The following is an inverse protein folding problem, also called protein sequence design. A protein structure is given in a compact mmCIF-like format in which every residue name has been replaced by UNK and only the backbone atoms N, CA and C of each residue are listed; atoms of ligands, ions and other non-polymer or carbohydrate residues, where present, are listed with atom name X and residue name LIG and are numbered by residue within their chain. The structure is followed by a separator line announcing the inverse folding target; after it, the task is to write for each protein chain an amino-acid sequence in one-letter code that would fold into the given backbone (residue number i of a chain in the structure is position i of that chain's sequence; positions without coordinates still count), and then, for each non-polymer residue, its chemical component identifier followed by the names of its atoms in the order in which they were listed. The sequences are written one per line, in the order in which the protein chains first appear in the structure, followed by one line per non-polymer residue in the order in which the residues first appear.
data_IF_512053542463
#
_entry.id   IF_512053542463
#
_cell.length_a   1.000
_cell.length_b   1.000
_cell.length_c   1.000
_cell.angle_alpha   90.00
_cell.angle_beta   90.00
_cell.angle_gamma   90.00
#
_symmetry.space_group_name_H-M   'P 1'
#
loop_
_entity.id
_entity.type
_entity.pdbx_description
1 polymer ?
#
# COMPACT_ATOMS: atom_id res chain seq x y z
N UNK A 1 3.02 -22.89 8.99
CA UNK A 1 2.22 -21.84 9.61
C UNK A 1 3.04 -21.59 10.89
N UNK A 2 3.10 -20.29 10.88
CA UNK A 2 3.99 -19.48 12.09
C UNK A 2 3.02 -19.80 13.40
N UNK A 3 4.54 -19.81 14.18
CA UNK A 3 4.43 -20.74 15.41
C UNK A 3 4.20 -18.89 16.32
N UNK A 4 3.92 -17.94 16.21
CA UNK A 4 3.66 -16.89 16.85
C UNK A 4 2.16 -16.53 16.91
N UNK A 5 1.88 -16.40 18.15
CA UNK A 5 0.66 -16.22 18.36
C UNK A 5 0.40 -14.98 18.26
N UNK A 6 0.73 -14.20 18.72
CA UNK A 6 0.07 -12.19 18.09
C UNK A 6 -0.36 -12.35 16.33
N UNK A 7 0.58 -12.90 15.57
CA UNK A 7 0.50 -13.00 13.99
C UNK A 7 -0.51 -13.91 13.86
N UNK A 8 -0.29 -15.12 14.08
CA UNK A 8 -1.58 -16.10 14.20
C UNK A 8 -2.82 -15.64 14.42
N UNK A 9 -2.95 -14.83 16.09
CA UNK A 9 -4.58 -14.17 16.19
C UNK A 9 -4.38 -13.20 15.32
N UNK A 10 -3.69 -12.42 14.66
CA UNK A 10 -3.82 -11.71 13.49
C UNK A 10 -4.44 -11.55 12.35
N UNK A 11 -4.03 -13.01 11.89
CA UNK A 11 -4.49 -13.76 10.61
C UNK A 11 -6.07 -14.19 10.76
N UNK A 12 -6.02 -14.92 12.00
CA UNK A 12 -7.32 -15.76 12.22
C UNK A 12 -8.43 -14.40 12.12
N UNK A 13 -8.13 -13.02 12.68
CA UNK A 13 -8.97 -12.25 12.46
C UNK A 13 -8.99 -11.13 11.29
N UNK A 14 -8.81 -12.17 10.60
CA UNK A 14 -9.06 -11.85 8.80
C UNK A 14 -8.19 -10.55 8.38
N UNK A 15 -7.05 -10.46 9.00
CA UNK A 15 -6.30 -9.26 8.45
C UNK A 15 -4.95 -10.19 7.88
N UNK A 16 -4.76 -10.17 6.92
CA UNK A 16 -3.23 -10.13 5.96
C UNK A 16 -2.38 -9.79 5.63
N UNK A 17 -1.39 -10.09 6.26
CA UNK A 17 0.10 -9.67 7.30
C UNK A 17 1.04 -9.22 5.78
N UNK A 18 1.06 -8.31 5.63
CA UNK A 18 2.32 -7.86 4.25
C UNK A 18 3.24 -6.98 4.90
N UNK A 19 4.57 -7.40 3.83
CA UNK A 19 5.86 -7.14 4.55
C UNK A 19 5.93 -5.41 3.55
N UNK A 20 6.38 -4.38 3.88
CA UNK A 20 6.47 -3.11 3.20
C UNK A 20 8.11 -2.67 2.94
N UNK A 21 8.68 -3.84 2.60
CA UNK A 21 9.74 -3.84 1.72
C UNK A 21 10.08 -4.73 0.85
N UNK A 22 11.02 -4.64 0.09
CA UNK A 22 11.54 -5.95 -1.00
C UNK A 22 13.11 -4.99 -1.62
N UNK A 23 13.80 -6.06 -1.77
CA UNK A 23 15.09 -5.66 -1.92
C UNK A 23 15.92 -7.28 -2.57
N UNK A 24 16.71 -6.93 -3.52
CA UNK A 24 17.46 -8.28 -3.92
C UNK A 24 18.01 -8.96 -3.07
N UNK A 25 18.82 -8.48 -1.99
CA UNK A 25 19.35 -9.50 -1.03
C UNK A 25 18.34 -10.11 -0.44
N UNK A 26 17.02 -9.95 -0.30
CA UNK A 26 15.98 -10.21 1.27
C UNK A 26 15.56 -11.42 0.20
N UNK A 27 15.70 -11.26 -1.41
CA UNK A 27 15.19 -12.40 -1.89
C UNK A 27 16.62 -13.83 -2.70
N UNK A 28 17.68 -13.31 -2.44
CA UNK A 28 18.77 -14.28 -2.55
C UNK A 28 19.65 -14.60 -1.26
N UNK A 29 19.07 -13.99 -0.14
CA UNK A 29 19.73 -14.27 0.70
C UNK A 29 18.24 -15.42 1.35
N UNK A 30 17.52 -15.63 1.31
CA UNK A 30 16.30 -16.40 1.52
C UNK A 30 15.46 -15.72 2.83
N UNK A 31 15.56 -14.75 3.05
CA UNK A 31 15.18 -13.70 4.46
C UNK A 31 13.85 -13.36 4.18
N UNK A 32 12.99 -13.24 3.19
CA UNK A 32 11.93 -12.87 2.74
C UNK A 32 11.27 -14.50 2.82
N UNK A 33 11.77 -15.45 2.41
CA UNK A 33 11.26 -16.72 2.67
C UNK A 33 10.94 -17.26 3.68
N UNK A 34 11.87 -16.97 4.44
CA UNK A 34 12.10 -16.91 6.30
C UNK A 34 10.88 -16.40 6.76
N UNK A 35 11.00 -14.83 6.65
CA UNK A 35 9.41 -14.52 7.15
C UNK A 35 8.19 -14.81 6.45
N UNK A 36 7.58 -15.73 5.29
CA UNK A 36 6.58 -16.19 4.72
C UNK A 36 6.50 -17.12 5.97
N UNK A 37 7.22 -17.92 5.76
CA UNK A 37 7.56 -19.21 6.66
C UNK A 37 6.95 -19.06 8.30
N UNK A 38 7.66 -18.59 8.92
CA UNK A 38 7.96 -18.00 10.65
C UNK A 38 7.02 -17.03 10.85
N UNK A 39 7.03 -16.22 10.22
CA UNK A 39 5.96 -14.59 10.44
C UNK A 39 5.00 -14.78 9.76
N UNK A 40 4.15 -15.45 9.14
CA UNK A 40 2.81 -15.64 8.20
C UNK A 40 3.08 -14.47 7.21
N UNK A 41 4.15 -13.79 6.42
CA UNK A 41 3.92 -12.87 5.78
C UNK A 41 3.72 -13.21 4.59
N UNK A 42 2.32 -12.52 3.68
CA UNK A 42 1.51 -13.03 2.67
C UNK A 42 1.26 -12.67 1.78
N UNK A 43 2.38 -11.63 1.18
CA UNK A 43 2.49 -9.95 0.29
C UNK A 43 3.42 -8.93 0.79
N UNK A 44 3.62 -8.55 -0.02
CA UNK A 44 5.04 -7.17 -0.11
C UNK A 44 4.02 -6.10 -0.81
N UNK A 45 3.91 -5.17 -0.50
CA UNK A 45 4.34 -3.71 -0.77
C UNK A 45 5.65 -3.21 -1.62
N UNK A 46 6.67 -2.34 -2.48
CA UNK A 46 6.92 -1.50 -2.77
C UNK A 46 6.19 0.04 -2.78
N UNK A 47 7.87 0.80 -3.14
CA UNK A 47 7.36 2.36 -3.35
C UNK A 47 8.63 3.33 -3.56
N UNK A 48 8.67 4.15 -4.06
CA UNK A 48 10.19 4.66 -4.64
C UNK A 48 11.27 4.34 -3.56
N UNK A 49 10.89 5.03 -2.38
CA UNK A 49 11.65 5.00 -1.27
C UNK A 49 12.68 3.49 -1.10
N UNK A 50 11.54 2.31 -1.01
CA UNK A 50 11.71 1.19 -0.86
C UNK A 50 12.81 1.01 -1.35
N UNK A 51 13.31 1.01 -3.09
CA UNK A 51 13.66 0.89 -4.16
C UNK A 51 14.79 1.58 -4.18
N UNK A 52 14.92 2.87 -3.72
CA UNK A 52 15.89 4.05 -3.40
C UNK A 52 16.83 3.30 -2.30
N UNK A 53 16.17 2.58 -0.98
CA UNK A 53 17.26 2.15 -0.57
C UNK A 53 17.75 0.78 -0.78
N UNK A 54 16.81 -0.18 -1.18
CA UNK A 54 17.52 -1.01 -2.16
C UNK A 54 18.74 -0.99 -3.08
N UNK A 55 18.35 -0.20 -3.56
CA UNK A 55 19.16 -0.22 -4.76
C UNK A 55 20.63 0.77 -4.21
N UNK A 56 20.60 1.78 -2.88
CA UNK A 56 21.74 2.15 -2.57
C UNK A 56 23.12 1.05 -2.00
N UNK A 57 22.50 -0.17 -1.53
CA UNK A 57 23.29 -1.09 -0.69
C UNK A 57 23.94 -1.92 -2.29
N UNK A 58 23.81 -1.20 -3.53
CA UNK A 58 24.62 -1.77 -5.07
C UNK A 58 25.30 -3.00 -4.96
N UNK A 59 25.93 -4.10 -4.18
CA UNK A 59 26.69 -4.82 -4.41
C UNK A 59 25.44 -5.79 -4.82
N UNK A 60 24.53 -6.10 -4.20
CA UNK A 60 23.20 -7.28 -4.82
C UNK A 60 22.92 -6.98 -6.38
N UNK A 61 23.28 -5.23 -6.98
CA UNK A 61 23.33 -5.24 -8.27
C UNK A 61 23.86 -5.68 -9.20
N UNK A 62 25.23 -5.59 -9.03
CA UNK A 62 26.59 -4.94 -9.39
C UNK A 62 26.21 -5.55 -10.82
N UNK A 63 25.91 -7.41 -10.94
CA UNK A 63 26.58 -8.12 -12.03
C UNK A 63 25.39 -7.18 -13.15
N UNK A 64 24.08 -6.84 -12.99
CA UNK A 64 22.67 -6.05 -14.00
C UNK A 64 23.21 -5.01 -14.18
N UNK A 65 23.74 -4.24 -13.37
CA UNK A 65 24.24 -2.84 -13.40
C UNK A 65 25.51 -2.86 -15.00
N UNK A 66 26.53 -3.47 -14.72
CA UNK A 66 27.40 -4.22 -15.41
C UNK A 66 27.06 -4.35 -16.78
N UNK A 67 25.84 -5.03 -16.92
CA UNK A 67 25.20 -5.69 -17.99
C UNK A 67 24.15 -4.67 -18.71
N UNK A 68 23.85 -3.86 -18.04
CA UNK A 68 22.55 -2.69 -18.35
C UNK A 68 23.70 -1.85 -18.84
N UNK A 69 24.94 -1.97 -18.21
CA UNK A 69 26.17 -0.40 -19.10
C UNK A 69 26.98 -0.92 -20.00
N UNK A 70 27.19 -1.83 -20.09
CA UNK A 70 27.50 -2.72 -21.54
C UNK A 70 26.30 -2.29 -22.78
N UNK A 71 25.47 -2.45 -22.46
CA UNK A 71 24.32 -2.40 -23.42
C UNK A 71 23.63 -0.96 -23.81
N UNK A 72 24.83 -0.62 -23.19
CA UNK A 72 24.09 1.48 -23.02
C UNK A 72 23.01 1.92 -22.70
N UNK A 73 22.24 0.85 -22.11
CA UNK A 73 21.60 1.36 -21.37
C UNK A 73 20.64 2.45 -20.58
N UNK A 74 19.59 3.34 -21.25
CA UNK A 74 19.42 4.54 -20.04
C UNK A 74 19.08 3.99 -18.88
N UNK A 75 18.97 5.19 -17.49
CA UNK A 75 18.68 5.31 -16.52
C UNK A 75 17.56 4.22 -15.99
N UNK A 76 16.51 5.16 -16.83
CA UNK A 76 14.75 5.18 -16.46
C UNK A 76 14.56 3.93 -17.25
N UNK A 77 14.87 3.01 -18.39
CA UNK A 77 15.60 1.16 -18.58
C UNK A 77 16.06 0.90 -17.73
N UNK A 78 16.86 1.18 -17.42
CA UNK A 78 17.74 0.45 -15.64
C UNK A 78 17.10 0.31 -14.72
N UNK A 79 16.56 1.28 -14.25
CA UNK A 79 15.87 1.32 -13.11
C UNK A 79 14.11 0.43 -12.86
N UNK A 80 13.65 0.48 -14.73
CA UNK A 80 12.48 -0.43 -14.46
C UNK A 80 12.94 -1.55 -14.93
N UNK A 81 14.05 -2.36 -15.32
CA UNK A 81 14.52 -3.28 -15.55
C UNK A 81 14.89 -3.85 -13.88
N UNK A 82 15.40 -3.82 -13.37
CA UNK A 82 16.20 -3.71 -12.17
C UNK A 82 14.31 -4.04 -11.16
N UNK A 83 14.05 -3.29 -10.65
CA UNK A 83 12.86 -3.17 -10.36
C UNK A 83 11.82 -4.20 -10.66
N UNK A 84 11.41 -4.37 -11.91
CA UNK A 84 10.37 -5.25 -12.28
C UNK A 84 10.98 -6.83 -12.52
N UNK A 85 12.75 -6.94 -12.33
CA UNK A 85 12.77 -8.98 -11.99
C UNK A 85 12.99 -8.92 -10.64
N UNK A 86 13.29 -7.57 -9.88
CA UNK A 86 13.03 -8.30 -8.41
C UNK A 86 11.01 -8.38 -7.90
N UNK A 87 10.31 -7.63 -8.16
CA UNK A 87 9.20 -8.11 -8.53
C UNK A 87 8.70 -9.51 -8.97
N UNK A 88 9.28 -9.40 -9.98
CA UNK A 88 8.83 -11.08 -10.83
C UNK A 88 9.37 -12.18 -9.91
N UNK A 89 10.48 -11.76 -9.01
CA UNK A 89 11.28 -12.38 -8.36
C UNK A 89 10.47 -12.68 -6.92
N UNK A 90 10.09 -11.93 -6.42
CA UNK A 90 8.92 -11.79 -5.55
C UNK A 90 7.98 -13.10 -5.63
N UNK A 91 7.39 -12.07 -6.72
CA UNK A 91 5.94 -12.75 -7.26
C UNK A 91 5.93 -14.49 -7.25
N UNK A 92 7.06 -14.72 -8.36
CA UNK A 92 7.65 -16.43 -7.86
C UNK A 92 7.44 -17.06 -6.46
N UNK A 93 8.12 -16.33 -5.56
CA UNK A 93 8.18 -16.70 -4.29
C UNK A 93 6.67 -16.93 -3.57
N UNK A 94 6.20 -16.01 -4.27
CA UNK A 94 4.32 -15.80 -3.76
C UNK A 94 3.50 -17.31 -4.38
N UNK A 95 4.02 -17.59 -6.03
CA UNK A 95 3.01 -18.03 -6.54
C UNK A 95 2.22 -19.46 -5.39
N UNK A 96 2.79 -19.90 -4.55
CA UNK A 96 2.50 -21.08 -3.77
C UNK A 96 1.29 -20.82 -2.86
N UNK A 97 1.52 -19.57 -2.19
CA UNK A 97 0.52 -18.84 -1.47
C UNK A 97 -0.72 -18.55 -2.25
N UNK A 98 -0.41 -17.52 -3.34
CA UNK A 98 -1.02 -17.00 -4.34
C UNK A 98 -2.15 -18.10 -4.93
N UNK A 99 -1.88 -19.23 -5.36
CA UNK A 99 -2.95 -20.63 -5.75
C UNK A 99 -3.08 -21.02 -4.75
N UNK A 100 -3.03 -21.07 -3.46
CA UNK A 100 -3.81 -21.98 -1.87
C UNK A 100 -4.65 -21.19 -1.63
N UNK A 101 -4.51 -19.66 -1.75
CA UNK A 101 -5.83 -18.47 -1.55
C UNK A 101 -6.45 -18.06 -2.72
N UNK A 102 -6.51 -18.66 -3.49
CA UNK A 102 -7.42 -18.55 -4.95
C UNK A 102 -7.05 -17.14 -5.47
N UNK A 103 -5.94 -16.53 -5.20
CA UNK A 103 -5.10 -15.34 -5.35
C UNK A 103 -6.00 -14.40 -4.50
N UNK A 104 -6.30 -14.16 -3.58
CA UNK A 104 -6.43 -13.36 -2.59
C UNK A 104 -5.15 -12.32 -1.74
N UNK A 105 -4.52 -13.77 -1.45
CA UNK A 105 -3.19 -13.06 -0.54
C UNK A 105 -1.92 -13.62 -2.26
N UNK A 106 -0.52 -13.82 -1.71
CA UNK A 106 0.37 -14.48 -2.43
C UNK A 106 0.88 -12.84 -3.17
N UNK A 107 0.52 -11.87 -2.92
CA UNK A 107 0.70 -10.84 -3.81
C UNK A 107 1.73 -9.48 -3.66
N UNK A 108 2.49 -9.13 -5.00
CA UNK A 108 3.51 -8.34 -4.68
C UNK A 108 3.36 -7.14 -5.50
N UNK A 109 3.33 -5.72 -4.89
CA UNK A 109 2.96 -4.31 -5.24
C UNK A 109 4.14 -3.80 -5.90
N UNK A 110 4.04 -3.12 -7.53
CA UNK A 110 5.08 -2.18 -8.17
C UNK A 110 4.33 -1.31 -8.20
N UNK A 111 5.17 0.07 -8.31
CA UNK A 111 4.43 1.42 -8.38
C UNK A 111 4.93 2.24 -9.55
N UNK A 112 3.89 2.85 -10.11
CA UNK A 112 4.14 3.85 -11.23
C UNK A 112 5.30 4.67 -10.98
N UNK A 113 6.36 5.30 -12.04
CA UNK A 113 6.44 6.63 -11.84
C UNK A 113 5.82 7.91 -11.24
N UNK A 114 6.66 8.31 -9.79
CA UNK A 114 5.46 8.97 -9.50
C UNK A 114 5.83 10.48 -10.09
N UNK A 115 6.60 10.89 -11.29
CA UNK A 115 6.49 11.80 -11.63
C UNK A 115 5.25 11.56 -13.09
N UNK A 116 4.85 10.87 -13.10
CA UNK A 116 3.53 10.74 -13.77
C UNK A 116 1.90 10.61 -13.16
N UNK A 117 2.17 11.08 -11.44
CA UNK A 117 1.26 10.95 -11.01
C UNK A 117 -0.16 11.93 -11.48
N UNK A 118 0.01 12.58 -12.09
CA UNK A 118 -0.96 14.10 -13.01
C UNK A 118 -0.83 13.81 -13.98
N UNK A 119 -0.48 12.36 -14.66
CA UNK A 119 -0.76 12.43 -16.06
C UNK A 119 -1.42 11.08 -16.09
N UNK A 120 -2.73 10.90 -16.80
CA UNK A 120 -3.73 9.97 -16.49
C UNK A 120 -3.73 8.67 -17.37
N UNK A 121 -3.06 9.74 -18.94
CA UNK A 121 -2.49 8.61 -20.05
C UNK A 121 -1.33 7.77 -19.63
N UNK A 122 -0.34 8.67 -19.31
CA UNK A 122 1.07 8.25 -19.17
C UNK A 122 1.26 7.04 -17.90
N UNK A 123 0.04 7.07 -16.92
CA UNK A 123 0.19 6.31 -15.58
C UNK A 123 -0.61 5.29 -16.41
N UNK A 124 -1.71 5.05 -17.48
CA UNK A 124 -2.19 3.96 -17.73
C UNK A 124 -0.99 3.23 -18.46
N UNK A 125 -0.18 3.70 -19.69
CA UNK A 125 0.53 3.27 -20.56
C UNK A 125 1.70 2.32 -19.62
N UNK A 126 2.30 3.20 -18.40
CA UNK A 126 3.31 2.54 -18.03
C UNK A 126 2.67 1.59 -17.01
N UNK A 127 1.73 1.77 -16.37
CA UNK A 127 0.60 0.68 -15.58
C UNK A 127 0.89 -0.84 -16.91
N UNK A 128 0.50 -0.63 -17.78
CA UNK A 128 0.44 -1.61 -18.62
C UNK A 128 2.22 -2.25 -19.14
N UNK A 129 2.81 -1.20 -18.86
CA UNK A 129 4.24 -1.79 -19.59
C UNK A 129 4.74 -2.39 -18.54
N UNK A 130 4.49 -2.07 -16.87
CA UNK A 130 5.00 -3.03 -15.87
C UNK A 130 4.40 -3.99 -15.65
N UNK A 131 3.06 -4.35 -15.81
CA UNK A 131 2.07 -5.90 -15.85
C UNK A 131 2.93 -6.13 -17.04
N UNK A 132 3.06 -6.08 -18.38
CA UNK A 132 3.82 -7.06 -19.23
C UNK A 132 5.04 -7.37 -19.15
N UNK A 133 5.80 -6.40 -18.55
CA UNK A 133 7.36 -6.85 -18.46
C UNK A 133 7.44 -8.00 -16.85
N UNK A 134 6.47 -7.69 -15.92
CA UNK A 134 6.56 -8.72 -14.55
C UNK A 134 6.09 -9.92 -14.94
N UNK A 135 4.86 -9.69 -15.51
CA UNK A 135 4.70 -11.22 -16.07
C UNK A 135 3.72 -12.12 -15.45
N UNK A 136 3.17 -11.73 -14.65
CA UNK A 136 2.69 -12.72 -13.46
C UNK A 136 1.40 -12.39 -12.79
N UNK A 137 0.65 -13.25 -12.51
CA UNK A 137 -0.68 -12.92 -12.35
C UNK A 137 -1.05 -12.44 -10.89
N UNK A 138 -0.20 -12.70 -9.94
CA UNK A 138 -0.27 -12.16 -8.81
C UNK A 138 0.85 -10.86 -8.40
N UNK A 139 1.05 -10.28 -9.44
CA UNK A 139 1.58 -8.94 -9.46
C UNK A 139 0.00 -7.73 -9.06
N UNK A 140 0.45 -6.12 -8.54
CA UNK A 140 -0.20 -5.64 -8.41
C UNK A 140 0.25 -4.57 -9.13
N UNK A 141 -0.55 -3.43 -9.64
CA UNK A 141 0.31 -2.01 -10.34
C UNK A 141 -0.44 -1.22 -9.24
N UNK A 142 0.59 -0.67 -8.79
CA UNK A 142 0.31 0.46 -7.80
C UNK A 142 0.49 1.80 -8.26
N UNK A 143 -0.47 2.60 -7.91
CA UNK A 143 -0.78 3.95 -9.37
C UNK A 143 -1.80 4.63 -7.29
N UNK A 144 -1.25 5.93 -7.87
CA UNK A 144 -1.60 7.09 -6.56
C UNK A 144 -2.83 7.68 -6.79
N UNK A 145 -3.93 7.75 -5.57
CA UNK A 145 -5.12 8.32 -5.62
C UNK A 145 -5.44 9.70 -6.14
N UNK A 146 -4.41 10.62 -6.99
CA UNK A 146 -4.48 11.62 -7.02
C UNK A 146 -6.02 12.01 -8.22
N UNK A 147 -6.48 13.20 -8.44
CA UNK A 147 -7.63 13.68 -9.31
C UNK A 147 -7.52 12.68 -10.60
N UNK A 148 -6.04 12.85 -10.83
CA UNK A 148 -5.67 12.28 -12.67
C UNK A 148 -5.26 10.94 -12.35
N UNK A 149 -5.03 10.31 -11.30
CA UNK A 149 -4.96 8.80 -10.67
C UNK A 149 -6.62 8.05 -10.88
N UNK A 150 -7.13 8.56 -10.62
CA UNK A 150 -8.53 8.34 -10.66
C UNK A 150 -9.04 7.70 -11.94
N UNK A 151 -9.25 8.41 -13.13
CA UNK A 151 -9.39 7.90 -14.29
C UNK A 151 -8.13 6.13 -15.05
N UNK A 152 -7.23 6.80 -14.32
CA UNK A 152 -6.44 5.58 -14.93
C UNK A 152 -6.33 4.46 -13.97
N UNK A 153 -6.55 4.41 -12.71
CA UNK A 153 -7.21 3.15 -12.08
C UNK A 153 -8.45 2.76 -12.49
N UNK A 154 -9.22 3.29 -13.24
CA UNK A 154 -10.42 2.47 -13.82
C UNK A 154 -10.27 2.08 -15.05
N UNK A 155 -8.97 3.10 -16.33
CA UNK A 155 -8.66 2.31 -17.72
C UNK A 155 -7.67 1.15 -17.10
N UNK A 156 -6.72 1.29 -16.18
CA UNK A 156 -5.87 -0.03 -16.02
C UNK A 156 -6.95 -1.64 -15.60
N UNK A 157 -7.79 -1.21 -14.55
CA UNK A 157 -8.49 -2.20 -13.68
C UNK A 157 -9.73 -3.01 -15.13
N UNK A 158 -10.65 -2.21 -16.10
CA UNK A 158 -11.16 -2.37 -17.20
C UNK A 158 -9.89 -3.02 -17.91
N UNK A 159 -8.65 -2.91 -18.44
CA UNK A 159 -7.79 -3.77 -18.84
C UNK A 159 -7.59 -5.13 -18.29
N UNK A 160 -8.45 -5.18 -17.01
CA UNK A 160 -7.91 -6.67 -16.35
C UNK A 160 -6.77 -6.63 -15.72
N UNK A 161 -6.04 -5.66 -15.38
CA UNK A 161 -5.05 -5.44 -14.44
C UNK A 161 -5.34 -5.16 -13.16
N UNK A 162 -4.73 -5.75 -11.87
CA UNK A 162 -5.20 -5.74 -10.65
C UNK A 162 -4.12 -4.92 -10.28
N UNK A 163 -5.04 -3.67 -9.35
CA UNK A 163 -4.37 -2.56 -8.83
C UNK A 163 -4.56 -2.35 -7.09
N UNK A 164 -2.90 -1.64 -7.05
CA UNK A 164 -3.10 -1.09 -5.33
C UNK A 164 -3.25 0.24 -5.88
N UNK A 165 -4.26 0.78 -4.96
CA UNK A 165 -4.20 2.62 -4.97
C UNK A 165 -3.85 3.17 -3.67
N UNK A 166 -3.09 3.79 -4.06
CA UNK A 166 -1.79 4.32 -3.02
C UNK A 166 -2.41 5.71 -2.71
N UNK A 167 -1.80 6.27 -1.77
CA UNK A 167 -1.54 7.77 -1.01
C UNK A 167 -2.99 8.37 -0.89
N UNK A 168 -3.63 7.30 -0.35
CA UNK A 168 -5.46 7.49 0.07
C UNK A 168 -5.06 7.85 1.65
N UNK A 169 -5.29 9.53 1.77
CA UNK A 169 -5.38 10.15 3.37
C UNK A 169 -6.89 10.57 3.79
N UNK A 170 -7.98 10.63 2.92
CA UNK A 170 -9.21 10.93 3.07
C UNK A 170 -10.14 10.10 2.60
N UNK A 171 -11.39 10.22 3.89
CA UNK A 171 -12.73 9.54 3.50
C UNK A 171 -13.23 9.77 1.77
N UNK A 172 -13.24 11.26 1.80
CA UNK A 172 -14.22 11.59 0.39
C UNK A 172 -13.04 10.78 -0.78
N UNK A 173 -11.78 11.33 -0.97
CA UNK A 173 -10.67 10.44 -1.74
C UNK A 173 -10.97 9.19 -1.77
N UNK A 174 -11.24 7.91 -0.53
CA UNK A 174 -11.05 6.70 -0.50
C UNK A 174 -12.96 6.14 -1.15
N UNK A 175 -13.70 6.95 -1.21
CA UNK A 175 -14.99 6.89 -2.29
C UNK A 175 -15.09 7.02 -2.95
N UNK A 176 -14.21 7.65 -3.93
CA UNK A 176 -13.88 8.25 -5.00
C UNK A 176 -12.71 7.01 -5.54
N UNK A 177 -12.10 6.58 -4.87
CA UNK A 177 -11.05 4.99 -4.73
C UNK A 177 -12.00 4.01 -5.57
N UNK A 178 -12.90 3.86 -4.26
CA UNK A 178 -13.55 2.44 -4.69
C UNK A 178 -14.72 2.78 -5.61
N UNK A 179 -15.45 3.98 -6.68
CA UNK A 179 -16.10 4.12 -7.49
C UNK A 179 -15.15 4.53 -8.53
N UNK A 180 -13.80 4.18 -8.37
CA UNK A 180 -13.31 4.17 -9.93
C UNK A 180 -12.68 2.67 -10.14
N UNK A 181 -13.28 2.00 -8.77
CA UNK A 181 -12.75 0.08 -9.09
C UNK A 181 -13.74 -0.06 -9.49
N UNK A 182 -15.33 0.33 -9.05
CA UNK A 182 -16.33 -0.20 -9.25
C UNK A 182 -17.08 0.12 -11.25
N UNK A 183 -16.29 1.01 -11.21
CA UNK A 183 -16.44 1.44 -12.77
C UNK A 183 -15.36 1.13 -13.57
N UNK A 184 -14.16 0.31 -12.95
CA UNK A 184 -13.67 -0.37 -13.64
C UNK A 184 -13.83 -1.81 -14.14
N UNK A 185 -14.17 -2.31 -13.09
CA UNK A 185 -14.92 -3.92 -13.20
C UNK A 185 -16.22 -4.01 -13.84
N UNK A 186 -17.05 -2.78 -13.93
CA UNK A 186 -18.04 -2.48 -14.81
C UNK A 186 -17.64 -2.59 -16.30
N UNK A 187 -16.96 -1.48 -16.99
CA UNK A 187 -16.03 -1.97 -18.40
C UNK A 187 -15.50 -3.06 -18.23
N UNK A 188 -14.66 -3.43 -17.56
CA UNK A 188 -14.08 -5.02 -17.89
C UNK A 188 -15.19 -6.05 -17.75
N UNK A 189 -16.06 -5.90 -17.61
CA UNK A 189 -17.38 -6.82 -17.67
C UNK A 189 -17.88 -6.52 -18.94
N UNK A 190 -18.16 -5.58 -18.90
CA UNK A 190 -18.87 -4.73 -20.87
C UNK A 190 -17.49 -5.74 -21.82
N UNK A 191 -16.24 -5.57 -21.88
CA UNK A 191 -15.11 -6.30 -22.66
C UNK A 191 -15.12 -7.26 -22.52
N UNK A 192 -16.00 -8.45 -21.58
CA UNK A 192 -16.07 -9.74 -21.12
C UNK A 192 -15.11 -10.48 -20.82
N UNK A 193 -14.51 -9.95 -20.05
CA UNK A 193 -12.97 -9.93 -18.78
C UNK A 193 -14.08 -10.85 -17.83
N UNK A 194 -13.11 -12.01 -17.41
CA UNK A 194 -13.20 -12.61 -16.38
C UNK A 194 -12.87 -11.54 -14.49
N UNK A 195 -14.16 -11.55 -14.28
CA UNK A 195 -13.55 -10.64 -13.00
C UNK A 195 -12.86 -11.28 -11.92
N UNK A 196 -13.10 -12.58 -11.65
CA UNK A 196 -12.83 -13.24 -10.49
C UNK A 196 -11.15 -12.91 -10.52
N UNK A 197 -10.78 -12.90 -11.72
CA UNK A 197 -9.43 -12.90 -11.66
C UNK A 197 -8.42 -11.51 -11.73
N UNK A 198 -9.56 -10.05 -11.64
CA UNK A 198 -9.07 -9.14 -11.16
C UNK A 198 -9.55 -8.38 -9.56
N UNK A 199 -8.24 -8.66 -8.81
CA UNK A 199 -8.13 -8.21 -7.58
C UNK A 199 -7.69 -7.15 -7.43
N UNK A 200 -7.93 -6.17 -6.11
CA UNK A 200 -7.31 -4.33 -6.05
C UNK A 200 -7.51 -4.49 -3.95
N UNK A 201 -6.43 -3.77 -3.41
CA UNK A 201 -6.08 -3.18 -2.89
C UNK A 201 -6.07 -1.64 -2.30
N UNK A 202 -6.98 -1.08 -1.59
CA UNK A 202 -6.72 0.53 -0.97
C UNK A 202 -5.82 0.99 -0.06
N UNK A 203 -4.59 0.91 -0.52
CA UNK A 203 -3.25 1.38 0.95
C UNK A 203 -3.67 2.86 1.36
N UNK A 204 -4.57 2.84 2.66
CA UNK A 204 -5.13 4.23 3.10
C UNK A 204 -4.19 3.82 4.50
N UNK A 205 -3.24 5.52 4.23
CA UNK A 205 -2.57 6.02 5.24
C UNK A 205 -2.69 6.31 6.29
N UNK A 206 -1.93 5.64 7.34
CA UNK A 206 -2.07 5.85 8.71
C UNK A 206 -1.62 6.81 9.85
N UNK A 207 -0.28 6.50 10.46
CA UNK A 207 0.39 6.76 10.99
C UNK A 207 1.09 8.70 10.55
N UNK A 208 0.90 9.04 9.08
CA UNK A 208 0.93 10.24 8.67
C UNK A 208 0.38 11.34 9.13
N UNK A 209 -1.13 10.95 9.09
CA UNK A 209 -2.62 11.58 9.74
C UNK A 209 -1.88 12.18 11.12
N UNK A 210 -1.40 10.90 12.02
CA UNK A 210 -1.30 11.69 13.27
C UNK A 210 -0.36 12.42 13.60
N UNK A 211 0.91 12.55 12.97
CA UNK A 211 2.25 13.32 12.53
C UNK A 211 1.74 14.67 12.20
N UNK A 212 1.30 14.69 11.06
CA UNK A 212 0.68 16.60 11.02
C UNK A 212 -0.19 16.72 12.07
N UNK A 213 -1.57 16.13 12.10
CA UNK A 213 -2.32 16.84 13.12
C UNK A 213 -2.09 16.59 14.50
N UNK A 214 -0.93 15.87 15.47
CA UNK A 214 -0.08 16.31 16.22
C UNK A 214 0.88 17.56 16.21
N UNK A 215 1.49 17.95 15.25
CA UNK A 215 2.17 19.22 14.87
C UNK A 215 1.55 19.91 15.60
N UNK A 216 0.18 20.17 15.06
CA UNK A 216 -0.97 21.20 14.61
C UNK A 216 -1.44 21.43 16.08
N UNK A 217 -1.60 20.28 17.06
CA UNK A 217 -2.59 20.04 18.35
C UNK A 217 -1.20 20.55 19.24
N UNK A 218 0.17 20.24 19.50
CA UNK A 218 1.14 20.98 19.98
C UNK A 218 1.23 22.59 19.81
N UNK A 219 0.84 22.99 18.58
CA UNK A 219 0.96 24.24 18.48
C UNK A 219 -0.48 25.04 19.45
N UNK A 220 -1.44 24.11 19.36
CA UNK A 220 -2.59 24.61 20.30
C UNK A 220 -2.21 24.26 22.07
N UNK A 221 -1.43 23.35 22.46
CA UNK A 221 -0.92 23.40 23.70
C UNK A 221 -2.03 23.21 24.43
N UNK A 222 -3.09 22.97 24.56
CA UNK A 222 -4.49 22.80 25.40
C UNK A 222 -4.50 21.80 25.83
N UNK A 223 -4.88 21.49 26.69
CA UNK A 223 -5.46 19.95 27.72
C UNK A 223 -6.35 19.02 26.78
N UNK A 224 -7.17 19.92 26.12
CA UNK A 224 -8.06 19.43 25.41
C UNK A 224 -7.38 18.77 23.88
N UNK A 225 -6.57 19.69 23.34
CA UNK A 225 -5.42 19.13 22.17
C UNK A 225 -4.67 18.16 22.68
N UNK A 226 -3.89 17.96 24.00
CA UNK A 226 -2.98 17.11 24.50
C UNK A 226 -3.88 15.93 24.30
N UNK A 227 -5.17 16.00 24.64
CA UNK A 227 -5.62 14.74 25.06
C UNK A 227 -6.49 13.78 23.28
N UNK A 228 -6.29 14.35 22.22
CA UNK A 228 -6.47 13.91 21.13
C UNK A 228 -4.87 13.77 20.25
N UNK A 229 -4.07 13.80 20.65
CA UNK A 229 -2.85 13.03 20.29
C UNK A 229 -2.56 11.43 19.95
N UNK A 230 -2.45 11.44 19.05
CA UNK A 230 -2.20 9.93 18.46
C UNK A 230 -3.40 9.38 17.88
N UNK A 231 -4.83 9.73 18.12
CA UNK A 231 -6.37 9.47 17.83
C UNK A 231 -6.47 9.45 16.53
N UNK A 232 -6.32 10.45 15.51
CA UNK A 232 -6.49 10.72 14.89
C UNK A 232 -6.44 9.72 13.07
N UNK A 233 -4.69 9.13 13.37
CA UNK A 233 -4.69 8.24 12.30
C UNK A 233 -6.17 6.80 12.26
N UNK A 234 -6.16 6.59 13.42
CA UNK A 234 -6.86 5.88 13.73
C UNK A 234 -8.28 5.53 13.57
N UNK A 235 -8.66 7.29 13.74
CA UNK A 235 -10.12 7.34 13.73
C UNK A 235 -10.56 7.75 12.73
N UNK A 236 -9.35 7.99 11.59
CA UNK A 236 -9.60 8.07 9.98
C UNK A 236 -9.37 6.76 9.45
N UNK A 237 -8.90 5.65 9.78
CA UNK A 237 -8.91 4.40 9.34
C UNK A 237 -10.15 3.60 9.82
N UNK A 238 -11.09 4.17 11.09
CA UNK A 238 -11.83 3.22 11.58
C UNK A 238 -12.95 3.66 10.58
N UNK A 239 -13.33 5.28 10.21
CA UNK A 239 -13.98 5.61 9.27
C UNK A 239 -13.98 5.46 7.53
N UNK A 240 -12.71 5.15 7.45
CA UNK A 240 -12.82 4.53 5.92
C UNK A 240 -12.99 2.87 5.81
N UNK A 241 -13.04 2.09 6.91
CA UNK A 241 -13.59 0.94 6.98
C UNK A 241 -15.05 0.61 7.03
N UNK A 242 -16.05 1.77 7.66
CA UNK A 242 -17.34 2.10 7.59
C UNK A 242 -17.62 2.13 6.18
N UNK A 243 -16.72 3.45 5.54
CA UNK A 243 -17.19 3.82 4.09
C UNK A 243 -17.12 2.91 3.54
N UNK A 244 -15.89 1.47 3.30
CA UNK A 244 -16.08 0.29 2.66
C UNK A 244 -16.87 -0.59 3.16
N UNK A 245 -17.87 -0.80 4.41
CA UNK A 245 -18.82 -2.08 4.41
C UNK A 245 -20.15 -0.83 3.76
N UNK A 246 -20.34 0.12 3.58
CA UNK A 246 -21.21 1.11 3.21
C UNK A 246 -21.47 0.69 1.07
N UNK A 247 -19.98 0.85 0.93
CA UNK A 247 -20.11 0.39 -0.60
C UNK A 247 -20.01 -0.80 -0.94
N UNK A 248 -19.03 -1.73 -0.25
CA UNK A 248 -19.24 -2.83 -0.30
C UNK A 248 -20.34 -4.56 0.00
N UNK A 249 -21.76 -2.90 0.83
CA UNK A 249 -23.04 -4.00 0.76
C UNK A 249 -23.84 -3.10 -0.33
N UNK A 250 -23.58 -2.23 -1.34
CA UNK A 250 -24.44 -1.62 -2.43
C UNK A 250 -25.30 -2.32 -3.17
N UNK A 251 -26.81 -2.44 -3.68
CA UNK A 251 -26.55 -3.12 -4.74
C UNK A 251 -26.12 -3.17 -5.99
N UNK A 252 -25.10 -1.90 -6.15
CA UNK A 252 -23.88 -1.99 -7.57
C UNK A 252 -23.12 -3.30 -7.26
N UNK A 253 -22.65 -3.28 -5.73
CA UNK A 253 -21.09 -3.84 -5.76
C UNK A 253 -22.40 -5.74 -5.69
N UNK A 254 -23.52 -5.41 -4.97
CA UNK A 254 -24.02 -7.25 -5.75
C UNK A 254 -24.14 -7.39 -6.61
N UNK A 255 -24.28 -6.62 -7.76
CA UNK A 255 -24.19 -6.95 -9.24
C UNK A 255 -22.95 -7.40 -9.70
N UNK A 256 -21.82 -6.73 -9.38
CA UNK A 256 -20.39 -7.22 -9.58
C UNK A 256 -20.24 -8.27 -8.91
N UNK A 257 -20.10 -8.50 -7.76
CA UNK A 257 -19.99 -9.72 -6.38
C UNK A 257 -20.70 -11.00 -7.78
N UNK A 258 -21.92 -10.62 -8.35
CA UNK A 258 -22.73 -12.11 -8.76
C UNK A 258 -22.30 -12.31 -10.29
N UNK A 259 -21.31 -11.49 -10.80
CA UNK A 259 -20.70 -11.68 -12.10
C UNK A 259 -19.27 -12.34 -11.33
N UNK A 260 -19.09 -12.59 -10.44
CA UNK A 260 -17.89 -13.12 -10.37
C UNK A 260 -16.58 -12.12 -9.53
N UNK A 261 -16.74 -10.51 -9.24
CA UNK A 261 -15.98 -9.80 -8.73
C UNK A 261 -15.56 -10.42 -7.29
N UNK A 262 -14.49 -9.12 -6.66
CA UNK A 262 -14.18 -9.80 -5.87
C UNK A 262 -14.22 -8.04 -5.29
N UNK A 263 -13.88 -7.76 -3.71
CA UNK A 263 -13.99 -6.60 -3.33
C UNK A 263 -12.81 -6.18 -3.35
N UNK A 264 -12.47 -4.87 -3.44
CA UNK A 264 -11.26 -3.72 -3.02
C UNK A 264 -11.02 -3.92 -1.72
N UNK A 265 -9.91 -4.81 -1.11
CA UNK A 265 -9.99 -4.75 0.09
C UNK A 265 -8.92 -3.24 0.42
N UNK A 266 -9.38 -2.81 1.91
CA UNK A 266 -8.61 -1.67 2.46
C UNK A 266 -7.64 -2.75 2.88
N UNK A 267 -6.06 -1.48 2.95
CA UNK A 267 -5.35 -2.04 2.79
C UNK A 267 -4.40 -0.94 3.91
N UNK A 268 -3.75 -1.01 5.13
CA UNK A 268 -3.58 -0.21 5.94
C UNK A 268 -2.09 0.20 5.56
N UNK A 269 -1.67 1.21 4.87
CA UNK A 269 -0.91 2.00 4.89
C UNK A 269 -0.18 2.69 5.84
N UNK A 270 1.85 2.82 6.14
CA UNK A 270 2.96 3.81 6.58
C UNK A 270 1.74 3.53 8.30
N UNK A 271 1.46 2.26 8.57
CA UNK A 271 1.57 1.62 10.40
C UNK A 271 2.82 1.65 10.87
N UNK A 272 4.03 2.20 10.62
CA UNK A 272 5.05 1.92 11.30
C UNK A 272 4.63 3.51 12.20
N UNK A 273 4.84 3.17 13.92
CA UNK A 273 4.64 4.21 14.97
C UNK A 273 6.01 5.27 14.30
N UNK A 274 5.97 6.29 14.79
CA UNK A 274 6.89 7.91 14.49
C UNK A 274 7.31 8.58 16.05
N UNK A 275 6.11 8.66 16.52
CA UNK A 275 6.39 9.33 18.00
C UNK A 275 6.55 7.67 19.03
N UNK A 276 7.65 7.63 19.76
CA UNK A 276 8.16 6.88 21.17
C UNK A 276 7.22 6.82 22.11
N UNK A 277 6.23 7.94 22.51
CA UNK A 277 5.18 8.12 23.28
C UNK A 277 3.88 7.05 22.60
N UNK A 278 4.00 7.00 21.79
CA UNK A 278 2.90 5.91 21.62
C UNK A 278 2.98 4.46 21.14
N UNK A 279 2.03 3.36 21.50
CA UNK A 279 2.67 1.50 21.34
C UNK A 279 3.26 1.48 20.18
N UNK A 280 4.33 0.82 19.85
CA UNK A 280 5.17 0.92 18.71
C UNK A 280 4.08 -0.32 17.61
N UNK A 281 3.25 -1.18 18.47
CA UNK A 281 2.00 -1.76 17.41
C UNK A 281 0.68 -0.99 17.31
N UNK A 282 0.59 0.07 17.89
CA UNK A 282 -0.60 0.45 17.43
C UNK A 282 -1.53 0.45 16.08
N UNK A 283 -0.87 1.03 15.33
CA UNK A 283 -1.42 1.07 14.34
C UNK A 283 -1.71 -0.12 13.48
N UNK A 284 -0.88 -1.59 13.97
CA UNK A 284 -1.84 -2.98 13.93
C UNK A 284 -2.98 -3.44 14.85
N UNK A 285 -2.58 -3.36 16.44
CA UNK A 285 -3.53 -4.12 16.74
C UNK A 285 -5.00 -2.86 17.50
N UNK A 286 -4.80 -1.66 16.69
CA UNK A 286 -6.05 -0.98 17.00
C UNK A 286 -6.41 -1.12 15.55
N UNK A 287 -5.98 -1.46 14.71
CA UNK A 287 -7.26 -1.80 13.32
C UNK A 287 -7.30 -3.10 12.60
N UNK A 288 -7.21 -3.97 13.32
CA UNK A 288 -8.03 -5.07 13.02
C UNK A 288 -9.36 -5.38 12.84
N UNK A 289 -9.36 -5.98 11.29
CA UNK A 289 -10.90 -6.01 11.38
C UNK A 289 -10.67 -7.08 9.94
N UNK A 290 -12.14 -7.62 9.74
CA UNK A 290 -12.41 -8.62 8.52
C UNK A 290 -11.90 -8.14 6.91
N UNK A 291 -11.02 -8.72 6.63
CA UNK A 291 -10.73 -8.91 5.29
C UNK A 291 -10.03 -7.47 4.74
N UNK A 292 -9.44 -6.93 5.85
CA UNK A 292 -8.30 -6.22 5.58
C UNK A 292 -7.18 -6.59 5.14
N UNK A 293 -5.81 -5.81 5.05
CA UNK A 293 -4.76 -6.11 4.68
C UNK A 293 -4.21 -4.61 5.59
N UNK A 294 -3.05 -5.53 6.42
CA UNK A 294 -1.73 -4.72 7.05
C UNK A 294 -0.52 -4.81 6.39
N UNK A 295 -0.37 -3.79 5.79
CA UNK A 295 1.28 -3.58 5.39
C UNK A 295 2.29 -2.70 6.34
N UNK A 296 3.09 -3.85 6.74
CA UNK A 296 3.88 -3.01 7.90
C UNK A 296 5.60 -3.33 7.40
N UNK A 297 6.68 -2.08 8.15
CA UNK A 297 8.01 -2.65 8.11
C UNK A 297 8.26 -3.37 9.30
N UNK A 298 9.38 -4.20 8.46
CA UNK A 298 9.85 -5.53 9.42
C UNK A 298 10.22 -4.98 10.74
N UNK A 299 10.58 -4.48 11.17
CA UNK A 299 11.04 -3.28 12.84
C UNK A 299 9.12 -3.70 13.36
N UNK A 300 7.79 -3.28 12.61
CA UNK A 300 6.76 -3.28 13.18
C UNK A 300 5.85 -4.89 13.25
N UNK A 301 6.27 -5.35 12.41
CA UNK A 301 6.42 -6.22 12.37
C UNK A 301 6.93 -7.42 13.15
N UNK A 302 8.18 -7.12 13.66
CA UNK A 302 8.82 -8.07 14.58
C UNK A 302 8.24 -7.24 16.36
N UNK A 303 7.82 -5.81 16.15
CA UNK A 303 7.32 -5.77 17.36
C UNK A 303 6.17 -6.28 18.00
N UNK A 304 5.04 -6.48 16.67
CA UNK A 304 3.92 -7.40 16.86
C UNK A 304 4.17 -8.57 17.52
N UNK A 305 5.24 -9.60 16.89
CA UNK A 305 5.58 -10.73 17.04
C UNK A 305 6.33 -11.08 18.56
N UNK A 306 6.50 -9.68 18.90
CA UNK A 306 7.44 -10.24 20.55
C UNK A 306 6.22 -9.93 21.71
N UNK A 307 5.69 -8.44 21.31
CA UNK A 307 4.73 -7.97 22.54
C UNK A 307 3.22 -7.57 21.96
N UNK A 308 3.22 -7.78 20.63
CA UNK A 308 1.73 -7.24 19.93
C UNK A 308 0.13 -7.98 20.92
N UNK A 309 -0.59 -7.65 21.04
CA UNK A 309 -1.71 -7.88 21.67
C UNK A 309 -3.01 -8.14 20.61
N UNK A 310 -3.36 -9.52 20.08
CA UNK A 310 -4.54 -8.88 19.04
C UNK A 310 -5.59 -9.59 20.03
N UNK A 311 -6.67 -8.60 20.03
CA UNK A 311 -8.37 -8.97 20.89
C UNK A 311 -9.48 -9.48 20.07
N UNK A 312 -9.29 -9.37 18.71
CA UNK A 312 -10.48 -9.39 17.72
C UNK A 312 -10.49 -8.30 16.51
N UNK A 313 -11.81 -8.28 16.41
CA UNK A 313 -12.15 -7.02 16.07
C UNK A 313 -11.84 -5.56 17.18
N UNK A 314 -11.15 -4.47 16.45
CA UNK A 314 -10.93 -3.42 17.25
C UNK A 314 -10.92 -2.06 16.06
N UNK A 315 -12.15 -2.50 15.31
CA UNK A 315 -12.77 -1.34 14.08
C UNK A 315 -14.16 -1.27 14.34
N UNK A 316 -15.01 -2.05 14.23
CA UNK A 316 -16.41 -2.45 13.85
C UNK A 316 -17.04 -1.57 14.75
N UNK A 317 -16.70 -1.97 15.70
CA UNK A 317 -18.00 -0.96 17.26
C UNK A 317 -17.34 0.28 17.63
N UNK A 318 -16.45 1.08 16.84
CA UNK A 318 -15.42 2.24 17.46
C UNK A 318 -16.16 3.27 16.28
N UNK A 319 -17.30 3.00 15.70
CA UNK A 319 -17.73 4.40 14.42
C UNK A 319 -17.78 5.76 15.19
N UNK A 320 -18.82 5.76 16.06
CA UNK A 320 -19.47 6.78 16.94
C UNK A 320 -17.46 7.12 17.57
N UNK A 321 -16.98 6.41 18.38
CA UNK A 321 -15.51 7.46 18.63
C UNK A 321 -14.79 8.08 18.14
N UNK A 322 -14.78 7.58 16.68
CA UNK A 322 -13.78 7.93 15.73
C UNK A 322 -14.37 9.12 15.00
N UNK A 323 -15.79 9.41 14.75
CA UNK A 323 -16.67 10.05 14.46
C UNK A 323 -16.24 11.65 15.33
N UNK A 324 -16.12 11.02 16.68
CA UNK A 324 -15.98 12.28 17.70
C UNK A 324 -14.70 13.21 17.83
N UNK A 325 -13.64 12.24 17.42
CA UNK A 325 -12.55 12.55 17.57
C UNK A 325 -12.38 13.22 16.24
N UNK A 326 -13.08 13.03 15.50
CA UNK A 326 -12.53 14.46 13.96
C UNK A 326 -13.45 15.40 14.41
N UNK A 327 -14.68 15.18 14.86
CA UNK A 327 -15.50 16.85 15.50
C UNK A 327 -14.92 16.84 16.33
N UNK A 328 -14.31 17.15 17.61
CA UNK A 328 -13.60 17.49 18.48
C UNK A 328 -12.20 18.03 17.59
N UNK A 329 -11.34 17.49 16.48
CA UNK A 329 -10.39 18.48 16.14
C UNK A 329 -10.93 19.37 15.24
N UNK A 330 -12.12 19.01 14.76
CA UNK A 330 -12.49 20.33 13.91
C UNK A 330 -13.50 21.83 14.87
N UNK A 331 -13.44 20.75 16.30
CA UNK A 331 -14.04 22.00 16.96
C UNK A 331 -12.45 22.49 17.76
N UNK A 332 -11.63 22.06 17.79
CA UNK A 332 -9.95 23.22 17.79
C UNK A 332 -9.90 24.04 16.85
N UNK A 333 -10.83 23.73 15.42
CA UNK A 333 -10.07 24.41 14.92
C UNK A 333 -9.09 24.08 13.40
N UNK A 334 -9.21 22.91 13.63
CA UNK A 334 -7.87 21.89 12.94
C UNK A 334 -8.99 21.08 11.66
N UNK A 335 -8.58 22.06 10.59
CA UNK A 335 -9.77 21.56 9.45
C UNK A 335 -8.68 19.97 8.83
N UNK A 336 -10.07 19.16 8.76
CA UNK A 336 -9.51 17.77 8.32
C UNK A 336 -9.08 17.81 6.74
N UNK A 337 -9.72 18.62 6.12
CA UNK A 337 -9.95 18.75 4.60
C UNK A 337 -8.43 19.50 4.74
N UNK A 338 -7.97 19.96 5.17
CA UNK A 338 -6.30 20.74 4.95
C UNK A 338 -5.65 20.07 5.39
N UNK A 339 -5.45 19.41 6.43
CA UNK A 339 -4.58 18.16 6.89
C UNK A 339 -4.40 17.25 5.77
N UNK A 340 -5.64 16.45 5.04
CA UNK A 340 -5.66 15.70 3.86
C UNK A 340 -5.24 15.72 2.71
N UNK A 341 -5.36 17.45 2.13
CA UNK A 341 -4.88 17.88 0.84
C UNK A 341 -3.22 17.96 0.93
N UNK A 342 -2.83 18.71 2.30
CA UNK A 342 -1.47 18.63 2.68
C UNK A 342 -0.67 17.45 2.53
N UNK A 343 -1.09 16.57 2.85
CA UNK A 343 -0.67 15.16 2.72
C UNK A 343 -0.37 14.05 2.09
N UNK A 344 -1.55 14.74 1.03
CA UNK A 344 -1.64 14.32 -0.22
C UNK A 344 -0.50 14.59 -1.28
N UNK A 345 -0.51 15.87 -1.20
CA UNK A 345 0.56 16.94 -2.02
C UNK A 345 2.36 16.30 -1.75
N UNK A 346 1.94 16.61 -0.26
CA UNK A 346 3.84 15.90 0.69
C UNK A 346 4.00 14.27 0.13
N UNK A 347 2.65 13.67 -0.06
CA UNK A 347 2.87 11.93 -0.36
C UNK A 347 3.45 12.11 -2.17
N UNK A 348 3.31 12.77 -2.46
CA UNK A 348 3.48 12.40 -3.78
C UNK A 348 4.83 13.28 -4.47
N UNK A 349 5.39 14.54 -4.09
CA UNK A 349 6.70 15.04 -3.72
C UNK A 349 7.31 14.80 -3.04
N UNK A 350 7.40 13.49 -1.89
CA UNK A 350 8.08 12.71 -1.29
C UNK A 350 8.59 11.35 -2.11
N UNK A 351 7.27 10.82 -2.83
CA UNK A 351 7.52 9.92 -3.59
C UNK A 351 8.63 10.22 -5.25
N UNK A 352 8.08 11.63 -5.31
CA UNK A 352 9.19 12.10 -6.44
C UNK A 352 10.41 12.79 -6.18
N UNK A 353 10.51 12.67 -4.85
CA UNK A 353 12.33 13.08 -4.63
C UNK A 353 12.55 11.91 -4.24
N UNK A 354 12.30 10.68 -3.78
CA UNK A 354 12.91 9.53 -3.60
C UNK A 354 13.86 8.66 -4.99
N UNK A 355 12.44 9.09 -6.22
CA UNK A 355 12.55 8.59 -7.53
C UNK A 355 13.78 9.30 -7.91
N UNK A 356 13.96 10.91 -7.53
CA UNK A 356 14.72 11.28 -8.49
C UNK A 356 16.54 10.95 -7.29
N UNK A 357 16.77 10.60 -6.15
CA UNK A 357 17.79 10.00 -5.57
C UNK A 357 17.68 8.40 -6.09
N UNK A 358 16.88 7.56 -6.85
CA UNK A 358 17.11 6.75 -7.01
C UNK A 358 17.58 6.49 -8.82
N UNK A 359 17.21 7.57 -9.31
CA UNK A 359 17.44 7.69 -10.29
C UNK A 359 19.17 8.28 -10.68
N UNK A 360 19.06 9.00 -9.73
CA UNK A 360 20.58 9.52 -9.29
C UNK A 360 21.44 8.35 -9.20
N UNK A 361 21.37 7.67 -7.61
CA UNK A 361 22.31 6.76 -7.37
C UNK A 361 22.36 5.97 -8.90
N UNK A 362 21.58 5.25 -9.41
CA UNK A 362 21.49 4.54 -10.66
C UNK A 362 22.47 4.59 -11.99
N UNK A 363 21.30 6.29 -12.02
CA UNK A 363 23.20 6.67 -13.01
C UNK A 363 24.59 6.89 -12.48
N UNK A 364 24.79 7.31 -11.34
CA UNK A 364 26.10 6.98 -11.12
C UNK A 364 26.48 5.38 -10.98
N UNK A 365 25.76 4.75 -10.90
CA UNK A 365 26.65 2.97 -10.87
C UNK A 365 26.60 2.65 -12.44
N UNK A 366 25.79 3.13 -13.09
CA UNK A 366 26.16 2.65 -14.44
C UNK A 366 27.18 3.55 -15.26
N UNK A 367 27.67 5.02 -14.62
CA UNK A 367 29.16 5.41 -14.69
C UNK A 367 29.93 4.81 -14.40
N UNK A 368 30.02 4.59 -13.35
CA UNK A 368 31.41 3.42 -12.85
C UNK A 368 31.45 1.96 -13.48
N UNK A 369 30.57 1.49 -13.45
CA UNK A 369 30.50 0.15 -14.50
C UNK A 369 30.71 0.58 -16.01
N UNK A 370 30.63 1.98 -16.71
CA UNK A 370 31.01 1.82 -18.03
C UNK A 370 32.81 1.81 -18.32
#
# INVERSE_FOLDING_TARGET
MTTNKALTDLADAGVSIWLDDLSRERLESGNLADLVESKGVVGVTTNPSIFQAALADGEAYAAQVADLAAADSGVDDAVFAMTTDDVRAACDLFTPLYERTDGVDGRVSIEVDPRLARDTSATVDQAKALHAAVDRPNVLIKIPATVEGLPAITATLAEGISVNVTLIFSLERYRAVMNAFLTGLEQAKEAGRDLSTIHSVASFFVSRVDTEIDKRLDVLGTEEAKALKGKAGIANARLAYQAYEEVFSSARWETLAAAGARPQRPLWASTGVKDLAYPDTMYVTELVAPGTVNTMPEKTLDAVADHGVVTGDTVTDHYGDAAAVLDALEGLGISYSDVVDQLEREGVEKFEKSWAELLDGVTAALERAR
#
